data_IF_346799173830
#
_entry.id   IF_346799173830
#
_cell.length_a   1.000
_cell.length_b   1.000
_cell.length_c   1.000
_cell.angle_alpha   90.00
_cell.angle_beta   90.00
_cell.angle_gamma   90.00
#
_symmetry.space_group_name_H-M   'P 1'
#
loop_
_entity.id
_entity.type
_entity.pdbx_description
1 polymer ?
#
# COMPACT_ATOMS: atom_id res chain seq x y z
N UNK A 1 32.32 -53.48 -39.12
CA UNK A 1 33.13 -53.45 -37.38
C UNK A 1 33.91 -51.66 -37.67
N UNK A 2 33.55 -50.45 -37.01
CA UNK A 2 34.26 -49.27 -36.72
C UNK A 2 34.76 -48.67 -37.78
N UNK A 3 34.16 -47.30 -37.66
CA UNK A 3 34.54 -46.29 -38.50
C UNK A 3 34.34 -45.04 -37.38
N UNK A 4 35.89 -45.10 -36.66
CA UNK A 4 35.99 -43.63 -35.78
C UNK A 4 35.62 -42.20 -36.13
N UNK A 5 34.93 -42.19 -34.94
CA UNK A 5 35.50 -40.07 -34.22
C UNK A 5 35.39 -39.07 -35.01
N UNK A 6 34.92 -38.38 -35.42
CA UNK A 6 35.04 -36.98 -35.88
C UNK A 6 34.02 -35.86 -35.13
N UNK A 7 34.15 -35.42 -33.74
CA UNK A 7 33.59 -34.35 -32.86
C UNK A 7 33.48 -33.04 -33.98
N UNK A 8 32.54 -32.21 -33.81
CA UNK A 8 32.27 -30.97 -34.55
C UNK A 8 32.74 -29.52 -32.92
N UNK A 9 33.25 -28.76 -33.82
CA UNK A 9 33.52 -27.99 -32.55
C UNK A 9 32.04 -26.91 -31.82
N UNK A 10 32.08 -26.29 -30.88
CA UNK A 10 30.99 -25.80 -30.56
C UNK A 10 31.26 -24.50 -31.07
N UNK A 11 29.82 -23.77 -31.59
CA UNK A 11 29.34 -22.56 -32.35
C UNK A 11 29.57 -21.64 -30.99
N UNK A 12 30.01 -20.27 -31.80
CA UNK A 12 30.08 -19.29 -30.88
C UNK A 12 28.59 -18.90 -30.29
N UNK A 13 28.30 -18.44 -29.32
CA UNK A 13 26.97 -17.55 -29.28
C UNK A 13 27.17 -16.08 -29.62
N UNK A 14 25.95 -15.96 -30.54
CA UNK A 14 26.01 -14.54 -31.15
C UNK A 14 25.59 -13.42 -29.80
N UNK A 15 25.54 -12.13 -30.50
CA UNK A 15 26.33 -11.28 -29.17
C UNK A 15 24.64 -10.96 -28.59
N UNK A 16 25.12 -10.69 -27.25
CA UNK A 16 23.88 -10.08 -26.21
C UNK A 16 24.17 -9.05 -26.01
N UNK A 17 23.20 -8.45 -26.71
CA UNK A 17 23.10 -6.49 -26.55
C UNK A 17 23.15 -6.27 -25.24
N UNK A 18 24.30 -5.80 -24.40
CA UNK A 18 24.09 -5.02 -22.73
C UNK A 18 22.67 -4.16 -22.76
N UNK A 19 21.97 -4.28 -21.63
CA UNK A 19 21.03 -3.03 -21.37
C UNK A 19 22.18 -1.71 -20.79
N UNK A 20 21.73 -1.02 -21.58
CA UNK A 20 22.28 0.09 -20.78
C UNK A 20 22.33 -0.13 -19.60
N UNK A 21 23.85 0.99 -18.85
CA UNK A 21 23.81 1.29 -17.59
C UNK A 21 22.54 2.43 -17.91
N UNK A 22 21.54 2.78 -17.30
CA UNK A 22 20.40 3.58 -17.08
C UNK A 22 20.91 4.41 -15.84
N UNK A 23 22.45 5.08 -15.96
CA UNK A 23 22.87 5.67 -14.53
C UNK A 23 21.61 6.68 -14.24
N UNK A 24 21.47 6.54 -13.15
CA UNK A 24 19.62 7.47 -12.81
C UNK A 24 20.39 8.59 -12.36
N UNK A 25 20.04 10.17 -13.03
CA UNK A 25 19.71 10.94 -12.35
C UNK A 25 19.47 11.68 -11.67
N UNK A 26 20.67 11.41 -10.53
CA UNK A 26 20.00 12.27 -9.34
C UNK A 26 18.47 13.10 -9.66
N UNK A 27 17.29 12.71 -8.84
CA UNK A 27 16.68 13.65 -8.87
C UNK A 27 16.63 14.57 -7.80
N UNK A 28 16.70 15.67 -8.36
CA UNK A 28 16.84 16.99 -7.48
C UNK A 28 15.67 17.22 -7.03
N UNK A 29 14.77 16.70 -6.07
CA UNK A 29 13.76 16.48 -5.86
C UNK A 29 12.98 16.06 -4.57
N UNK A 30 14.16 14.84 -4.02
CA UNK A 30 13.55 14.23 -2.66
C UNK A 30 14.35 14.64 -1.62
N UNK A 31 13.56 15.14 -0.55
CA UNK A 31 13.80 15.44 0.84
C UNK A 31 13.67 14.19 2.15
N UNK A 32 14.69 14.29 2.95
CA UNK A 32 14.54 13.73 3.57
C UNK A 32 13.26 13.53 5.13
N UNK A 33 12.57 12.37 5.21
CA UNK A 33 11.82 12.13 5.93
C UNK A 33 11.92 11.53 7.05
N UNK A 34 11.52 11.18 8.45
CA UNK A 34 11.61 10.14 9.33
C UNK A 34 10.24 9.42 9.00
N UNK A 35 10.06 7.81 8.93
CA UNK A 35 9.75 6.53 8.64
C UNK A 35 9.72 5.51 9.53
N UNK A 36 8.75 5.61 10.32
CA UNK A 36 8.83 4.24 11.66
C UNK A 36 8.46 2.89 11.11
N UNK A 37 9.28 1.89 11.12
CA UNK A 37 9.38 0.44 10.55
C UNK A 37 9.61 -0.37 11.56
N UNK A 38 9.86 -1.75 11.35
CA UNK A 38 9.83 -2.66 12.13
C UNK A 38 11.66 -3.13 12.18
N UNK A 39 12.00 -3.22 13.38
CA UNK A 39 13.29 -3.69 13.82
C UNK A 39 14.10 -4.74 13.29
N UNK A 40 14.53 -5.21 12.25
CA UNK A 40 14.57 -6.24 11.52
C UNK A 40 15.93 -6.94 12.19
N UNK A 41 16.44 -5.94 13.68
CA UNK A 41 17.37 -7.41 14.09
C UNK A 41 17.02 -7.47 15.64
N UNK A 42 15.73 -7.46 15.73
CA UNK A 42 14.70 -7.92 16.88
C UNK A 42 14.78 -9.13 17.04
N UNK A 43 15.70 -10.04 17.84
CA UNK A 43 15.49 -11.18 17.54
C UNK A 43 14.35 -12.00 18.19
N UNK A 44 13.50 -11.33 18.74
CA UNK A 44 12.00 -12.18 18.83
C UNK A 44 11.63 -12.24 17.37
N UNK A 45 11.63 -11.88 15.95
CA UNK A 45 11.58 -11.85 15.05
C UNK A 45 12.03 -13.54 14.13
N UNK A 46 12.72 -13.81 14.83
CA UNK A 46 13.82 -15.07 14.56
C UNK A 46 12.52 -16.12 14.55
N UNK A 47 12.09 -15.86 16.31
CA UNK A 47 11.78 -17.56 17.05
C UNK A 47 10.16 -17.37 17.04
N UNK A 48 9.46 -15.99 16.77
CA UNK A 48 8.09 -15.77 16.79
C UNK A 48 7.57 -15.15 16.38
N UNK A 49 6.17 -15.34 15.43
CA UNK A 49 6.11 -14.48 14.39
C UNK A 49 5.02 -13.49 15.26
N UNK A 50 5.34 -11.99 14.50
CA UNK A 50 5.17 -10.65 15.48
C UNK A 50 3.72 -10.91 15.21
N UNK A 51 3.48 -10.02 16.52
CA UNK A 51 1.91 -9.47 16.55
C UNK A 51 1.41 -8.00 17.36
N UNK A 52 0.66 -7.68 17.16
CA UNK A 52 -0.05 -6.18 17.87
C UNK A 52 -1.12 -6.22 18.18
N UNK A 53 -1.31 -5.83 19.84
CA UNK A 53 -2.23 -6.00 20.52
C UNK A 53 -2.93 -4.57 19.84
N UNK A 54 -4.48 -4.27 18.64
CA UNK A 54 -4.98 -3.07 19.25
C UNK A 54 -6.47 -2.82 19.99
N UNK A 55 -6.14 -3.56 21.14
CA UNK A 55 -6.82 -3.22 22.26
C UNK A 55 -6.31 -3.08 23.65
N UNK A 56 -6.35 -2.39 24.75
CA UNK A 56 -5.77 -2.28 25.94
C UNK A 56 -5.78 -3.53 26.53
N UNK A 57 -4.93 -4.30 27.45
CA UNK A 57 -4.94 -5.32 27.94
C UNK A 57 -3.90 -5.36 29.67
N UNK A 58 -3.90 -5.25 30.72
CA UNK A 58 -3.96 -5.03 32.03
C UNK A 58 -2.78 -6.51 32.14
N UNK A 59 -2.63 -7.18 31.75
CA UNK A 59 -1.99 -8.24 31.83
C UNK A 59 -0.81 -8.40 30.86
N UNK A 60 -0.64 -7.79 29.89
CA UNK A 60 0.36 -7.62 28.96
C UNK A 60 0.75 -6.48 28.66
N UNK A 61 1.90 -5.69 29.08
CA UNK A 61 2.46 -4.65 29.36
C UNK A 61 2.67 -4.24 27.95
N UNK A 62 3.30 -4.77 27.10
CA UNK A 62 3.70 -4.53 25.73
C UNK A 62 2.89 -5.35 24.87
N UNK A 63 2.43 -4.29 24.16
CA UNK A 63 0.97 -4.20 23.33
C UNK A 63 1.71 -5.04 21.92
N UNK A 64 3.28 -5.42 21.53
CA UNK A 64 3.72 -5.92 20.60
C UNK A 64 4.69 -6.38 20.77
N UNK A 65 5.43 -7.46 20.13
CA UNK A 65 6.10 -8.36 20.35
C UNK A 65 7.51 -8.20 19.59
N UNK A 66 7.61 -6.85 19.28
CA UNK A 66 8.65 -6.43 18.04
C UNK A 66 9.02 -5.21 18.64
N UNK A 67 10.35 -4.14 18.32
CA UNK A 67 10.78 -3.47 18.30
C UNK A 67 10.65 -2.36 16.66
N UNK A 68 10.15 -1.10 17.46
CA UNK A 68 10.00 -0.55 15.94
C UNK A 68 11.91 0.49 15.93
N UNK A 69 11.96 0.82 14.93
CA UNK A 69 13.00 1.83 14.28
C UNK A 69 12.39 3.10 13.61
N UNK A 70 13.09 4.49 13.85
CA UNK A 70 12.93 5.23 13.21
C UNK A 70 13.71 5.83 12.43
N UNK A 71 13.62 5.70 10.98
CA UNK A 71 14.67 6.19 10.03
C UNK A 71 14.44 6.89 9.06
N UNK A 72 15.48 8.10 8.53
CA UNK A 72 15.59 8.92 7.71
C UNK A 72 15.85 8.46 6.35
N UNK A 73 14.51 8.76 5.81
CA UNK A 73 14.66 8.02 3.93
C UNK A 73 14.11 9.27 3.08
N UNK A 74 14.83 9.28 2.02
CA UNK A 74 14.53 10.15 0.88
C UNK A 74 12.98 9.83 0.55
N UNK A 75 12.28 10.60 0.40
CA UNK A 75 10.72 11.17 0.30
C UNK A 75 10.71 11.63 -1.35
N UNK A 76 10.66 10.89 -2.40
CA UNK A 76 10.11 11.76 -3.87
C UNK A 76 8.71 12.30 -3.83
N UNK A 77 8.40 13.38 -4.72
CA UNK A 77 7.59 13.81 -5.12
C UNK A 77 7.53 12.95 -6.51
N UNK A 78 6.02 12.20 -6.51
CA UNK A 78 5.53 11.40 -7.63
C UNK A 78 4.60 11.59 -8.25
N UNK A 79 3.89 13.21 -8.08
CA UNK A 79 3.38 13.58 -8.77
C UNK A 79 3.73 14.00 -10.30
N UNK A 80 5.29 14.16 -11.09
CA UNK A 80 5.34 14.72 -12.34
C UNK A 80 5.22 12.93 -13.02
N UNK A 81 5.31 11.66 -12.14
CA UNK A 81 4.84 10.06 -12.66
C UNK A 81 3.46 10.27 -12.63
N UNK A 82 2.24 10.85 -12.81
CA UNK A 82 1.27 10.73 -12.91
C UNK A 82 0.80 10.70 -14.37
N UNK A 83 -0.10 9.45 -14.48
CA UNK A 83 -0.33 8.95 -15.88
C UNK A 83 0.96 8.20 -16.60
N UNK A 84 1.77 7.82 -15.79
CA UNK A 84 3.15 6.86 -16.25
C UNK A 84 3.07 5.78 -15.18
N UNK A 85 2.87 5.69 -14.07
CA UNK A 85 2.62 4.68 -12.92
C UNK A 85 1.75 3.22 -13.46
N UNK A 86 1.91 2.01 -12.98
CA UNK A 86 1.03 1.05 -13.01
C UNK A 86 0.38 0.48 -11.65
N UNK A 87 -0.39 -0.07 -11.07
CA UNK A 87 -0.82 -1.18 -10.38
C UNK A 87 0.09 -2.25 -10.17
N UNK A 88 0.43 -2.71 -11.74
CA UNK A 88 1.74 -4.00 -11.55
C UNK A 88 3.23 -4.08 -11.05
N UNK A 89 3.70 -2.78 -11.73
CA UNK A 89 5.16 -2.19 -11.42
C UNK A 89 4.94 -1.39 -10.55
N UNK A 90 4.38 -0.74 -9.99
CA UNK A 90 4.54 0.66 -8.78
C UNK A 90 4.11 0.36 -8.08
N UNK A 91 2.52 -0.76 -8.01
CA UNK A 91 2.17 -1.10 -6.85
C UNK A 91 0.87 0.30 -6.81
N UNK A 92 1.05 1.58 -7.06
CA UNK A 92 -0.15 2.06 -7.21
C UNK A 92 -0.15 3.09 -8.11
N UNK A 93 -1.33 4.20 -8.61
CA UNK A 93 -1.59 4.91 -9.06
C UNK A 93 -2.44 6.16 -8.92
N UNK A 94 -2.12 7.46 -9.13
CA UNK A 94 -3.15 8.55 -8.64
C UNK A 94 -4.27 8.88 -10.32
N UNK A 95 -5.23 9.11 -9.53
CA UNK A 95 -6.21 9.44 -11.03
C UNK A 95 -7.24 10.57 -10.48
N UNK A 96 -7.78 10.96 -11.49
CA UNK A 96 -8.76 12.39 -11.31
C UNK A 96 -10.06 11.75 -10.87
N UNK A 97 -10.68 11.96 -10.29
CA UNK A 97 -11.98 11.75 -9.71
C UNK A 97 -13.07 12.14 -10.79
N UNK A 98 -13.86 11.57 -11.48
CA UNK A 98 -15.13 12.27 -12.45
C UNK A 98 -16.21 13.36 -11.46
N UNK A 99 -15.67 13.12 -10.40
CA UNK A 99 -16.69 14.75 -9.81
C UNK A 99 -15.99 14.29 -7.92
N UNK A 100 -16.18 15.37 -7.49
CA UNK A 100 -16.53 15.77 -5.82
C UNK A 100 -17.98 15.71 -5.39
N UNK A 101 -18.21 15.08 -4.28
CA UNK A 101 -19.01 15.48 -3.51
C UNK A 101 -19.08 16.78 -2.64
N UNK A 102 -20.17 16.98 -2.21
CA UNK A 102 -19.72 18.45 -0.52
C UNK A 102 -19.61 17.40 0.55
N UNK A 103 -18.80 18.51 1.26
CA UNK A 103 -17.77 18.08 2.48
C UNK A 103 -18.76 17.68 3.43
N UNK A 104 -20.14 17.98 3.90
CA UNK A 104 -21.12 17.19 4.79
C UNK A 104 -21.77 16.05 4.29
N UNK A 105 -21.80 15.84 2.99
CA UNK A 105 -21.80 14.26 2.22
C UNK A 105 -21.15 13.45 2.82
N UNK A 106 -19.55 13.24 3.25
CA UNK A 106 -19.07 12.44 3.52
C UNK A 106 -19.34 11.92 4.81
N UNK A 107 -19.84 12.96 5.54
CA UNK A 107 -20.44 12.30 6.61
C UNK A 107 -22.06 11.76 7.19
N UNK A 108 -22.76 11.84 6.05
CA UNK A 108 -23.62 10.78 5.95
C UNK A 108 -23.92 9.76 4.97
N UNK A 109 -23.95 8.86 5.29
CA UNK A 109 -24.09 6.99 4.75
C UNK A 109 -24.61 7.15 3.63
N UNK A 110 -25.64 7.15 3.48
CA UNK A 110 -26.70 7.47 1.95
C UNK A 110 -26.02 8.26 0.86
N UNK A 111 -25.58 9.51 1.22
CA UNK A 111 -24.83 10.35 0.14
C UNK A 111 -23.80 9.72 0.07
N UNK A 112 -22.72 9.64 1.45
CA UNK A 112 -21.36 9.00 0.78
C UNK A 112 -21.76 7.85 -0.14
N UNK A 113 -22.51 6.89 -0.19
CA UNK A 113 -22.95 5.49 -0.89
C UNK A 113 -22.90 5.76 -1.75
N UNK A 114 -24.26 6.79 -2.36
CA UNK A 114 -24.52 7.23 -3.71
C UNK A 114 -23.65 7.92 -4.52
N UNK A 115 -22.83 8.38 -3.74
CA UNK A 115 -21.44 9.41 -3.84
C UNK A 115 -20.42 8.89 -4.63
N UNK A 116 -19.38 8.93 -3.58
CA UNK A 116 -17.90 8.54 -3.49
C UNK A 116 -18.03 7.35 -3.72
N UNK A 117 -18.49 6.21 -2.73
CA UNK A 117 -18.29 5.21 -2.90
C UNK A 117 -19.00 4.43 -4.08
N UNK A 118 -19.71 4.56 -5.11
CA UNK A 118 -20.16 4.53 -6.52
C UNK A 118 -19.03 4.37 -7.24
N UNK A 119 -19.11 5.65 -7.13
CA UNK A 119 -17.56 6.75 -8.43
C UNK A 119 -16.88 5.98 -8.18
N UNK A 120 -15.91 5.49 -6.72
CA UNK A 120 -15.06 4.80 -6.70
C UNK A 120 -15.25 3.42 -7.19
N UNK A 121 -15.73 2.61 -6.94
CA UNK A 121 -16.45 1.78 -7.59
C UNK A 121 -16.28 1.78 -9.14
N UNK A 122 -16.76 2.53 -9.87
CA UNK A 122 -16.39 2.56 -11.34
C UNK A 122 -15.09 2.35 -11.65
N UNK A 123 -14.82 3.87 -11.22
CA UNK A 123 -13.30 3.95 -11.59
C UNK A 123 -12.10 2.48 -11.29
N UNK A 124 -12.68 1.76 -10.19
CA UNK A 124 -11.66 1.06 -9.51
C UNK A 124 -11.67 -0.44 -10.97
N UNK A 125 -13.37 -0.41 -11.57
CA UNK A 125 -13.57 -1.42 -12.47
C UNK A 125 -12.86 -1.05 -13.69
N UNK A 126 -12.92 0.73 -13.75
CA UNK A 126 -11.87 0.70 -15.41
C UNK A 126 -10.40 0.80 -15.12
N UNK A 127 -9.98 1.35 -13.92
CA UNK A 127 -8.46 1.39 -13.98
C UNK A 127 -7.66 -0.42 -13.34
N UNK A 128 -8.34 -1.13 -12.96
CA UNK A 128 -8.31 -2.41 -12.73
C UNK A 128 -8.51 -3.21 -13.88
N UNK A 129 -9.42 -3.00 -14.48
CA UNK A 129 -10.03 -3.79 -15.86
C UNK A 129 -10.97 -4.86 -15.26
N UNK A 130 -11.14 -4.65 -13.97
CA UNK A 130 -12.22 -5.59 -13.42
C UNK A 130 -13.62 -5.90 -13.56
N UNK A 131 -13.65 -7.20 -13.18
CA UNK A 131 -15.30 -7.03 -13.43
C UNK A 131 -16.31 -7.09 -12.57
N UNK A 132 -15.79 -7.22 -11.08
CA UNK A 132 -16.59 -7.21 -10.19
C UNK A 132 -15.85 -6.64 -9.23
N UNK A 133 -16.00 -5.59 -8.61
CA UNK A 133 -15.53 -5.18 -7.06
C UNK A 133 -16.54 -4.85 -5.80
N UNK A 134 -15.99 -5.46 -5.03
CA UNK A 134 -16.83 -5.83 -3.63
C UNK A 134 -16.22 -4.94 -2.26
N UNK A 135 -17.11 -3.94 -1.98
CA UNK A 135 -16.12 -2.76 -1.04
C UNK A 135 -16.51 -3.69 0.49
N UNK A 136 -15.09 -3.98 1.09
CA UNK A 136 -14.70 -4.24 2.10
C UNK A 136 -15.17 -3.34 3.42
N UNK A 137 -14.62 -2.33 3.37
CA UNK A 137 -14.73 -1.22 4.28
C UNK A 137 -14.40 0.38 4.00
N UNK A 138 -15.26 1.36 4.70
CA UNK A 138 -14.98 2.60 4.13
C UNK A 138 -14.65 3.18 5.03
N UNK A 139 -13.83 4.13 5.64
CA UNK A 139 -13.36 4.76 6.56
C UNK A 139 -12.60 6.29 6.71
N UNK A 140 -13.07 7.19 7.22
CA UNK A 140 -12.95 8.48 7.34
C UNK A 140 -11.77 9.17 8.27
N UNK A 141 -10.20 9.53 7.91
CA UNK A 141 -9.84 9.84 8.76
C UNK A 141 -9.33 10.97 9.20
N UNK A 142 -8.99 11.38 10.46
CA UNK A 142 -8.64 12.70 11.08
C UNK A 142 -7.60 12.92 11.16
N UNK A 143 -6.50 13.55 11.23
CA UNK A 143 -5.69 13.95 12.41
C UNK A 143 -5.74 14.58 13.35
N UNK A 144 -5.62 13.99 14.83
CA UNK A 144 -5.48 14.53 16.11
C UNK A 144 -4.45 14.96 16.64
N UNK A 145 -4.85 15.23 17.46
CA UNK A 145 -3.56 15.73 18.53
C UNK A 145 -2.80 14.02 19.32
N UNK A 146 -3.98 13.37 19.42
CA UNK A 146 -3.48 11.88 19.92
C UNK A 146 -3.11 10.78 18.81
N UNK A 147 -1.90 10.46 18.83
CA UNK A 147 -1.56 9.31 17.47
C UNK A 147 -2.06 8.17 17.68
N UNK A 148 -3.28 7.93 19.00
CA UNK A 148 -4.07 6.52 18.92
C UNK A 148 -5.55 6.99 18.88
N UNK A 149 -5.84 5.42 18.35
CA UNK A 149 -7.63 5.88 18.27
C UNK A 149 -8.11 5.62 17.22
N UNK A 150 -9.18 4.74 16.46
CA UNK A 150 -9.70 5.01 15.43
C UNK A 150 -9.80 6.19 14.92
N UNK A 151 -9.61 5.77 13.55
CA UNK A 151 -9.78 6.62 12.40
C UNK A 151 -8.94 7.89 12.38
N UNK A 152 -7.51 7.60 13.60
CA UNK A 152 -6.04 8.04 13.52
C UNK A 152 -5.68 7.97 12.34
N UNK A 153 -4.60 9.28 11.48
CA UNK A 153 -3.41 8.60 10.70
C UNK A 153 -2.31 7.42 11.11
N UNK A 154 -2.20 6.55 9.99
CA UNK A 154 -1.14 5.64 11.07
C UNK A 154 -0.11 5.80 10.37
N UNK A 155 0.88 6.30 11.58
CA UNK A 155 2.37 6.43 11.32
C UNK A 155 3.63 5.57 10.91
N UNK A 156 3.36 4.83 11.54
CA UNK A 156 4.10 3.30 11.03
C UNK A 156 4.10 2.53 9.80
N UNK A 157 4.97 2.28 9.25
CA UNK A 157 4.99 1.38 7.60
C UNK A 157 4.31 0.42 8.22
N UNK A 158 3.65 0.00 6.79
CA UNK A 158 2.76 -0.92 6.91
C UNK A 158 2.40 -1.26 5.31
N UNK A 159 1.89 -2.99 5.33
CA UNK A 159 0.69 -3.68 4.12
C UNK A 159 -0.76 -4.23 5.06
N UNK A 160 -1.27 -3.33 4.16
CA UNK A 160 -2.41 -3.57 4.49
C UNK A 160 -3.24 -5.51 5.22
N UNK A 161 -3.33 -5.97 4.52
CA UNK A 161 -3.17 -7.60 3.85
C UNK A 161 -2.21 -8.34 3.13
N UNK A 162 -2.11 -9.71 3.43
CA UNK A 162 -1.53 -10.89 3.09
C UNK A 162 -2.42 -11.51 2.13
N UNK A 163 -2.02 -12.40 1.10
CA UNK A 163 -3.10 -12.86 0.14
C UNK A 163 -3.90 -14.30 0.99
N UNK A 164 -3.11 -14.83 2.21
CA UNK A 164 -3.91 -15.23 2.77
C UNK A 164 -5.43 -14.71 3.84
N UNK A 165 -4.78 -13.30 4.17
CA UNK A 165 -5.96 -12.21 4.70
C UNK A 165 -7.03 -12.02 3.48
N UNK A 166 -6.47 -11.40 2.26
CA UNK A 166 -7.51 -11.02 1.45
C UNK A 166 -8.23 -12.54 0.84
N UNK A 167 -7.80 -13.74 0.67
CA UNK A 167 -8.49 -15.37 0.69
C UNK A 167 -9.37 -15.39 1.59
N UNK A 168 -9.33 -14.83 3.11
CA UNK A 168 -10.19 -15.01 4.10
C UNK A 168 -11.16 -13.71 3.72
N UNK A 169 -10.87 -12.74 3.49
CA UNK A 169 -12.26 -11.85 3.31
C UNK A 169 -13.40 -12.44 1.96
N UNK A 170 -12.34 -13.21 1.12
CA UNK A 170 -13.21 -13.16 -0.07
C UNK A 170 -14.59 -13.63 0.35
N UNK A 171 -14.81 -15.00 1.17
CA UNK A 171 -15.36 -15.76 1.91
C UNK A 171 -16.48 -14.41 2.34
N UNK A 172 -16.26 -13.66 3.04
CA UNK A 172 -17.03 -12.72 3.87
C UNK A 172 -17.83 -11.74 3.08
N UNK A 173 -16.99 -11.54 2.18
CA UNK A 173 -17.88 -10.63 0.74
C UNK A 173 -18.42 -11.12 0.04
N UNK A 174 -18.18 -12.18 -0.59
CA UNK A 174 -18.95 -13.43 -1.80
C UNK A 174 -19.33 -14.14 -1.31
N UNK A 175 -20.13 -14.73 -0.42
CA UNK A 175 -20.56 -15.65 0.31
C UNK A 175 -20.81 -16.97 -0.42
N UNK A 176 -21.46 -17.50 -0.71
CA UNK A 176 -22.20 -18.80 -1.97
C UNK A 176 -20.70 -18.68 -3.07
N UNK A 177 -20.71 -17.36 -3.39
CA UNK A 177 -19.15 -16.95 -4.45
C UNK A 177 -18.29 -17.01 -4.73
N UNK A 178 -17.71 -16.91 -3.05
CA UNK A 178 -16.27 -17.71 -2.55
C UNK A 178 -15.64 -18.27 -3.53
N UNK A 179 -15.83 -19.59 -3.65
CA UNK A 179 -15.13 -20.61 -4.18
C UNK A 179 -15.09 -20.29 -5.62
N UNK A 180 -15.82 -19.53 -6.37
CA UNK A 180 -15.89 -19.19 -7.73
C UNK A 180 -15.13 -18.20 -7.73
N UNK A 181 -14.74 -16.90 -7.03
CA UNK A 181 -14.20 -15.82 -6.88
C UNK A 181 -12.83 -16.39 -7.02
N UNK A 182 -12.16 -16.83 -5.53
CA UNK A 182 -11.33 -17.83 -6.19
C UNK A 182 -10.47 -18.06 -6.98
N UNK A 183 -10.87 -19.11 -8.04
CA UNK A 183 -10.80 -19.08 -9.55
C UNK A 183 -10.07 -18.40 -10.14
N UNK A 184 -10.33 -17.32 -10.07
CA UNK A 184 -10.07 -15.93 -10.60
C UNK A 184 -8.76 -15.09 -10.12
N UNK A 185 -8.29 -14.04 -10.77
CA UNK A 185 -7.23 -13.54 -10.46
C UNK A 185 -8.42 -12.36 -9.80
N UNK A 186 -8.17 -12.12 -8.15
CA UNK A 186 -8.44 -10.58 -7.61
C UNK A 186 -7.15 -9.84 -6.88
N UNK A 187 -7.87 -9.29 -5.98
CA UNK A 187 -6.60 -8.15 -5.35
C UNK A 187 -7.77 -7.71 -4.52
N UNK A 188 -6.78 -7.52 -3.55
CA UNK A 188 -7.02 -6.44 -2.25
C UNK A 188 -6.63 -4.86 -2.88
N UNK A 189 -7.61 -4.25 -3.02
CA UNK A 189 -7.16 -2.68 -3.23
C UNK A 189 -7.36 -1.47 -2.80
N UNK A 190 -6.73 -0.72 -2.02
CA UNK A 190 -7.16 0.48 -1.35
C UNK A 190 -7.35 1.68 -2.25
N UNK A 191 -8.24 2.74 -2.11
CA UNK A 191 -8.37 3.91 -2.74
C UNK A 191 -8.36 4.82 -1.14
N UNK A 192 -7.14 5.70 -1.59
CA UNK A 192 -6.57 7.01 -0.35
C UNK A 192 -7.11 8.53 -1.17
N UNK A 193 -7.96 9.27 -0.58
CA UNK A 193 -8.27 10.50 -0.71
C UNK A 193 -8.14 11.82 0.28
N UNK A 194 -7.47 12.40 0.07
CA UNK A 194 -7.92 13.89 0.49
C UNK A 194 -9.38 14.33 0.52
N UNK A 195 -10.57 14.77 1.90
CA UNK A 195 -11.38 15.75 1.56
C UNK A 195 -11.12 16.95 1.62
N UNK A 196 -10.03 17.59 1.70
CA UNK A 196 -9.48 18.84 1.84
C UNK A 196 -7.80 19.09 1.23
N UNK A 197 -7.66 19.99 0.05
CA UNK A 197 -6.95 20.16 -0.87
C UNK A 197 -6.70 21.48 -1.30
N UNK A 198 -5.66 22.02 -1.77
CA UNK A 198 -4.68 20.71 -1.79
C UNK A 198 -3.96 20.10 -0.47
N UNK A 199 -3.66 19.29 -0.13
CA UNK A 199 -2.99 18.39 1.01
C UNK A 199 -1.69 18.81 1.35
N UNK A 200 -1.39 19.29 2.71
CA UNK A 200 0.06 19.29 2.86
C UNK A 200 0.53 18.56 4.22
N UNK A 201 -0.95 18.69 5.06
CA UNK A 201 -0.68 18.17 6.17
C UNK A 201 -0.77 16.44 6.35
N UNK A 202 0.45 16.00 6.46
CA UNK A 202 0.58 14.08 6.56
C UNK A 202 -0.07 13.68 5.71
N UNK A 203 0.61 13.87 4.60
CA UNK A 203 0.50 12.75 3.38
C UNK A 203 0.66 11.58 3.80
N UNK A 204 0.45 10.71 2.80
CA UNK A 204 0.97 9.71 2.62
C UNK A 204 2.27 9.14 1.70
N UNK A 205 2.48 8.37 2.31
CA UNK A 205 4.25 8.06 1.49
C UNK A 205 4.25 6.59 1.23
N UNK A 206 4.38 6.36 -0.07
CA UNK A 206 4.19 5.12 -0.68
C UNK A 206 5.23 4.46 -1.27
N UNK A 207 5.72 3.49 -0.78
CA UNK A 207 7.25 2.44 -1.54
C UNK A 207 6.29 2.09 -2.89
N UNK A 208 7.49 2.18 -3.69
CA UNK A 208 7.34 1.43 -4.92
C UNK A 208 7.48 0.32 -4.86
N UNK A 209 6.37 -0.65 -5.68
CA UNK A 209 6.72 -2.15 -5.49
C UNK A 209 7.73 -2.79 -5.93
N UNK A 210 8.22 -2.34 -6.99
CA UNK A 210 9.19 -2.85 -8.24
C UNK A 210 10.77 -2.61 -7.05
N UNK A 211 10.91 -2.21 -5.84
CA UNK A 211 11.89 -1.45 -4.84
C UNK A 211 11.98 -2.42 -3.83
N UNK A 212 11.09 -3.05 -3.44
CA UNK A 212 11.25 -4.03 -2.09
C UNK A 212 11.24 -5.60 -2.53
N UNK A 213 12.73 -5.61 -1.43
CA UNK A 213 12.30 -6.75 -1.64
C UNK A 213 11.62 -7.73 -0.81
N UNK A 214 11.06 -9.22 -0.85
CA UNK A 214 10.35 -10.06 -0.20
C UNK A 214 11.19 -9.89 1.65
N UNK A 215 12.48 -9.67 1.72
CA UNK A 215 12.83 -9.97 3.12
C UNK A 215 12.70 -8.86 3.97
N UNK A 216 12.12 -7.93 3.37
CA UNK A 216 11.67 -6.43 3.55
C UNK A 216 10.67 -6.45 4.58
N UNK A 217 9.58 -7.93 3.97
CA UNK A 217 7.81 -7.76 4.64
C UNK A 217 7.92 -8.47 5.91
N UNK A 218 7.54 -8.66 6.63
CA UNK A 218 7.29 -9.85 7.84
C UNK A 218 5.62 -9.32 8.16
N UNK A 219 5.18 -10.59 7.73
CA UNK A 219 3.87 -11.02 8.56
C UNK A 219 3.69 -11.01 9.97
N UNK A 220 2.85 -9.90 10.20
CA UNK A 220 2.48 -9.80 11.49
C UNK A 220 0.77 -10.48 11.90
N UNK A 221 0.65 -10.39 12.96
CA UNK A 221 -0.92 -10.44 13.21
C UNK A 221 -1.82 -9.45 14.40
N UNK A 222 -2.50 -8.81 13.98
CA UNK A 222 -3.15 -7.40 14.43
C UNK A 222 -4.40 -8.14 15.13
N UNK A 223 -4.04 -7.77 16.63
CA UNK A 223 -4.90 -9.06 17.17
C UNK A 223 -5.85 -8.00 17.78
N UNK A 224 -7.15 -7.75 17.55
CA UNK A 224 -8.28 -7.35 17.75
C UNK A 224 -9.22 -8.29 18.98
N UNK A 225 -10.18 -7.17 19.95
CA UNK A 225 -10.69 -8.42 20.26
C UNK A 225 -11.79 -9.48 20.40
N UNK A 226 -11.75 -9.42 19.38
CA UNK A 226 -12.68 -10.28 18.65
C UNK A 226 -12.30 -10.95 16.95
N UNK A 227 -11.37 -10.45 16.67
CA UNK A 227 -10.53 -11.56 15.39
C UNK A 227 -8.93 -10.89 15.48
N UNK A 228 -8.14 -11.72 14.05
CA UNK A 228 -7.19 -11.57 13.77
C UNK A 228 -7.00 -10.97 12.58
N UNK A 229 -6.62 -9.98 12.13
CA UNK A 229 -6.18 -9.36 10.72
C UNK A 229 -4.47 -10.12 10.49
N UNK A 230 -4.32 -10.55 9.45
CA UNK A 230 -3.21 -10.45 9.19
C UNK A 230 -2.75 -9.54 7.96
N UNK A 231 -1.26 -8.84 8.37
CA UNK A 231 -0.92 -7.81 7.64
C UNK A 231 0.83 -7.84 7.63
N UNK A 232 1.39 -6.69 7.06
CA UNK A 232 2.86 -6.61 6.86
C UNK A 232 3.01 -5.59 7.83
N UNK A 233 4.67 -5.53 8.60
CA UNK A 233 5.49 -4.53 8.98
C UNK A 233 6.89 -4.82 7.69
N UNK A 234 7.34 -3.33 7.74
CA UNK A 234 8.38 -3.55 6.95
C UNK A 234 9.70 -3.18 7.44
N UNK A 235 10.65 -4.07 7.24
CA UNK A 235 11.98 -3.69 7.35
C UNK A 235 12.57 -2.58 6.74
N UNK A 236 13.71 -1.44 7.59
CA UNK A 236 14.37 -0.46 6.60
C UNK A 236 15.25 -1.34 5.58
N UNK A 237 15.37 -0.58 4.41
CA UNK A 237 16.22 -1.61 3.43
C UNK A 237 16.73 0.05 2.73
N UNK A 238 17.98 0.20 2.11
CA UNK A 238 18.33 1.17 1.29
C UNK A 238 17.90 1.39 0.26
N UNK A 239 17.66 0.23 -0.33
CA UNK A 239 16.89 0.01 -1.71
C UNK A 239 15.40 0.58 -2.17
N UNK A 240 14.63 0.64 -0.62
CA UNK A 240 13.71 0.90 -1.11
C UNK A 240 13.51 2.33 -1.94
N UNK A 241 12.49 2.76 -2.83
CA UNK A 241 12.12 3.78 -3.05
C UNK A 241 10.49 4.58 -2.75
N UNK A 242 10.84 5.48 -1.63
CA UNK A 242 9.43 6.02 -0.72
C UNK A 242 9.61 7.59 -1.74
N UNK A 243 8.25 7.33 -2.00
CA UNK A 243 7.61 9.15 -2.31
C UNK A 243 5.93 9.38 -1.78
N UNK A 244 5.49 10.18 -2.33
CA UNK A 244 4.34 10.75 -2.21
C UNK A 244 3.67 11.85 -3.28
N UNK A 245 2.16 11.95 -3.64
CA UNK A 245 2.00 13.17 -4.38
C UNK A 245 2.02 14.08 -3.74
N UNK A 246 2.57 15.41 -4.02
CA UNK A 246 3.12 16.25 -3.75
C UNK A 246 1.71 17.26 -3.96
N UNK A 247 1.13 18.26 -2.75
CA UNK A 247 -0.31 18.95 -2.74
C UNK A 247 -1.09 18.51 -3.66
N UNK A 248 -1.33 16.79 -3.26
CA UNK A 248 -2.52 16.05 -4.12
C UNK A 248 -4.01 16.88 -3.65
N UNK A 249 -4.46 16.85 -4.68
CA UNK A 249 -6.15 17.59 -4.38
C UNK A 249 -7.43 16.59 -4.11
N UNK A 250 -8.38 17.58 -3.56
CA UNK A 250 -9.28 16.65 -3.25
C UNK A 250 -10.16 15.87 -4.23
N UNK A 251 -9.56 16.36 -5.52
CA UNK A 251 -10.51 16.10 -6.90
C UNK A 251 -9.60 14.54 -7.05
N UNK A 252 -8.52 14.05 -6.49
CA UNK A 252 -7.64 12.77 -6.73
C UNK A 252 -7.44 11.79 -5.85
N UNK A 253 -7.75 10.66 -5.94
CA UNK A 253 -7.10 9.58 -5.44
C UNK A 253 -6.04 8.58 -5.76
N UNK A 254 -5.53 8.23 -4.58
CA UNK A 254 -4.52 7.42 -5.04
C UNK A 254 -5.30 5.69 -4.76
N UNK A 255 -5.33 5.10 -5.90
CA UNK A 255 -5.27 3.17 -6.10
C UNK A 255 -3.72 2.65 -5.81
N UNK A 256 -4.13 1.40 -4.87
CA UNK A 256 -2.65 0.97 -4.77
C UNK A 256 -3.22 -0.26 -4.17
N UNK A 257 -1.93 -1.18 -4.33
CA UNK A 257 -2.35 -2.68 -3.81
C UNK A 257 -1.98 -2.69 -2.72
N UNK A 258 -3.07 -3.55 -2.19
CA UNK A 258 -2.26 -4.71 -1.07
C UNK A 258 -2.47 -5.54 -0.73
N UNK A 259 -2.90 -6.38 -1.62
CA UNK A 259 -2.76 -7.70 -1.68
C UNK A 259 -3.26 -8.07 -3.72
N UNK A 260 -2.50 -9.06 -3.79
CA UNK A 260 -2.79 -9.73 -5.38
C UNK A 260 -2.37 -10.95 -5.86
N UNK A 261 -3.44 -12.17 -6.43
CA UNK A 261 -3.27 -13.85 -6.05
C UNK A 261 -2.59 -13.46 -7.54
N UNK A 262 -1.75 -13.16 -8.56
CA UNK A 262 -1.09 -13.03 -9.55
C UNK A 262 -0.11 -12.57 -9.77
N UNK A 263 0.21 -10.85 -9.53
CA UNK A 263 1.50 -10.23 -9.00
C UNK A 263 1.12 -9.87 -7.64
N UNK A 264 2.29 -10.77 -7.15
CA UNK A 264 2.51 -10.85 -5.24
C UNK A 264 3.05 -9.45 -4.87
N UNK A 265 2.47 -9.07 -3.81
CA UNK A 265 3.33 -8.21 -3.14
C UNK A 265 2.07 -7.14 -2.23
N UNK A 266 2.63 -6.31 -1.70
CA UNK A 266 1.55 -5.07 -1.05
C UNK A 266 2.40 -3.91 -1.04
N UNK A 267 1.51 -2.92 -1.12
CA UNK A 267 2.72 -1.73 -0.94
C UNK A 267 2.49 -1.21 -0.04
N UNK A 268 3.97 -1.23 0.79
CA UNK A 268 4.10 -0.42 2.53
C UNK A 268 3.69 1.38 2.27
N UNK A 269 3.10 1.64 2.55
CA UNK A 269 3.04 2.87 3.16
C UNK A 269 2.23 3.52 4.72
N UNK A 270 2.17 4.82 4.70
CA UNK A 270 1.96 5.29 5.94
C UNK A 270 1.67 6.99 5.99
N UNK A 271 0.94 7.43 7.10
CA UNK A 271 1.36 8.96 7.37
C UNK A 271 2.34 9.25 7.90
N UNK A 272 2.93 10.53 7.15
CA UNK A 272 4.20 10.97 7.57
C UNK A 272 4.67 12.39 7.71
N UNK A 273 5.09 12.49 8.64
CA UNK A 273 5.26 14.08 8.96
C UNK A 273 5.97 15.19 7.88
N UNK A 274 5.40 15.77 7.06
CA UNK A 274 6.13 16.38 6.12
C UNK A 274 6.79 17.64 6.61
N UNK A 275 7.95 17.32 6.22
CA UNK A 275 8.83 18.99 6.83
C UNK A 275 8.76 20.28 5.73
N UNK A 276 7.80 19.99 4.57
CA UNK A 276 7.35 20.71 3.93
C UNK A 276 6.02 21.28 4.05
N UNK A 277 5.60 20.98 4.99
CA UNK A 277 4.39 21.37 5.59
C UNK A 277 4.41 22.74 6.10
N UNK A 278 3.72 23.90 5.33
CA UNK A 278 3.89 25.22 6.31
C UNK A 278 2.97 25.05 7.43
N UNK A 279 3.61 26.33 8.24
CA UNK A 279 2.60 26.43 9.56
C UNK A 279 1.61 26.90 9.27
N UNK A 280 0.57 26.34 10.14
CA UNK A 280 -1.19 26.70 10.11
C UNK A 280 -1.64 26.19 9.16
N UNK A 281 -1.09 24.78 8.31
CA UNK A 281 -2.18 24.18 7.03
C UNK A 281 -2.95 23.33 8.04
N UNK A 282 -4.06 23.53 7.43
CA UNK A 282 -5.49 22.57 8.56
C UNK A 282 -4.97 21.25 8.33
N UNK A 283 -5.45 20.59 9.47
CA UNK A 283 -4.84 19.31 10.06
C UNK A 283 -5.81 17.74 8.76
N UNK A 284 -4.99 17.31 8.03
CA UNK A 284 -5.69 16.11 7.28
C UNK A 284 -6.49 15.51 7.78
N UNK A 285 -7.48 15.73 6.64
CA UNK A 285 -8.85 15.06 6.69
C UNK A 285 -8.61 14.06 5.51
N UNK A 286 -8.79 12.81 5.49
CA UNK A 286 -8.98 11.89 4.48
C UNK A 286 -9.97 10.75 4.12
N UNK A 287 -10.49 10.26 3.46
CA UNK A 287 -11.41 8.93 3.10
C UNK A 287 -10.14 7.66 2.76
N UNK A 288 -10.30 6.90 3.07
CA UNK A 288 -10.16 5.40 2.94
C UNK A 288 -11.03 4.44 2.38
N UNK A 289 -10.88 3.86 1.42
CA UNK A 289 -11.80 3.04 1.28
C UNK A 289 -11.15 1.66 0.14
N UNK A 290 -11.19 0.30 1.08
CA UNK A 290 -10.94 -1.17 0.64
C UNK A 290 -11.76 -1.87 0.04
N UNK A 291 -11.40 -2.74 -1.39
CA UNK A 291 -12.50 -3.13 -1.96
C UNK A 291 -11.71 -4.49 -2.46
N UNK A 292 -12.09 -5.63 -2.46
CA UNK A 292 -11.74 -6.69 -3.29
C UNK A 292 -12.21 -6.84 -4.46
N UNK A 293 -11.22 -6.89 -5.70
CA UNK A 293 -11.54 -6.57 -7.04
C UNK A 293 -11.29 -7.93 -7.55
N UNK A 294 -12.48 -8.16 -8.39
CA UNK A 294 -12.32 -9.36 -8.93
C UNK A 294 -12.32 -9.54 -10.97
N UNK A 295 -11.42 -10.27 -11.30
CA UNK A 295 -10.82 -10.10 -12.93
C UNK A 295 -11.86 -11.42 -13.61
#
# INVERSE_FOLDING_TARGET
MDKATQKPSPSKPQHRLRAGDDQGGASQGASPASLRMADAKDPLLETNKPYELLYDTPEIPRGANFDEITESVPIEDFRPLKGKLSLDKDGFVLVDLPRTIPYEDYFDEATLKAGFVNDAKRVLLDVCGARAVYIHECVIRKRAEKEKGFGVPIPRVHGDYTIDEASKLIGQLCGDRAEAVRKHRYQMINVWKPLKGPLKDWPLAFCRLGSLADEDLKKIDLIHPDDTLESYRVHYNLNQQWGYFKEQKASEMVIFKSADSLVSGTVPHCAFDNPGCPPGEPARESIELRALVVH
#
